data_IF_137164426027
#
_entry.id   IF_137164426027
#
_cell.length_a   1.000
_cell.length_b   1.000
_cell.length_c   1.000
_cell.angle_alpha   90.00
_cell.angle_beta   90.00
_cell.angle_gamma   90.00
#
_symmetry.space_group_name_H-M   'P 1'
#
loop_
_entity.id
_entity.type
_entity.pdbx_description
1 polymer ?
#
# COMPACT_ATOMS: atom_id res chain seq x y z
N UNK A 1 -14.25 7.77 -0.01
CA UNK A 1 -14.18 7.57 -1.88
C UNK A 1 -12.77 7.38 -1.66
N UNK A 2 -11.67 8.32 -1.43
CA UNK A 2 -10.35 7.84 -2.37
C UNK A 2 -9.74 6.23 -1.75
N UNK A 3 -10.08 5.70 -0.39
CA UNK A 3 -9.55 4.16 -0.30
C UNK A 3 -9.74 3.24 -1.89
N UNK A 4 -11.40 4.33 -2.27
CA UNK A 4 -11.57 3.14 -3.12
C UNK A 4 -11.38 3.18 -4.45
N UNK A 5 -11.35 4.68 -4.55
CA UNK A 5 -10.15 4.96 -6.04
C UNK A 5 -8.71 4.46 -5.96
N UNK A 6 -8.22 4.45 -4.66
CA UNK A 6 -6.91 4.05 -4.73
C UNK A 6 -6.76 2.27 -5.22
N UNK A 7 -8.10 1.78 -4.66
CA UNK A 7 -8.21 0.00 -5.30
C UNK A 7 -8.17 0.07 -6.91
N UNK A 8 -8.93 0.97 -7.30
CA UNK A 8 -9.23 1.08 -8.53
C UNK A 8 -7.78 1.40 -9.38
N UNK A 9 -7.42 2.15 -8.96
CA UNK A 9 -5.91 2.67 -9.93
C UNK A 9 -4.99 1.78 -9.59
N UNK A 10 -5.23 1.49 -8.62
CA UNK A 10 -3.93 0.14 -8.31
C UNK A 10 -4.49 -1.09 -9.28
N UNK A 11 -5.37 -1.68 -9.57
CA UNK A 11 -6.43 -2.48 -10.27
C UNK A 11 -5.60 -1.99 -11.76
N UNK A 12 -5.61 -0.95 -12.08
CA UNK A 12 -5.93 -0.13 -13.67
C UNK A 12 -3.85 -0.15 -13.96
N UNK A 13 -2.97 -0.72 -13.04
CA UNK A 13 -1.87 0.32 -13.15
C UNK A 13 -1.31 1.80 -13.50
N UNK A 14 -2.25 2.29 -12.84
CA UNK A 14 -2.41 3.61 -13.03
C UNK A 14 -1.57 4.17 -11.36
N UNK A 15 -0.43 3.93 -11.18
CA UNK A 15 0.63 4.23 -10.29
C UNK A 15 0.83 5.55 -9.26
N UNK A 16 0.77 6.60 -9.98
CA UNK A 16 0.98 7.85 -9.40
C UNK A 16 -0.53 8.68 -9.15
N UNK A 17 -1.75 8.22 -9.87
CA UNK A 17 -3.08 8.31 -9.63
C UNK A 17 -3.16 7.61 -8.51
N UNK A 18 -3.02 6.32 -8.06
CA UNK A 18 -2.91 5.00 -7.16
C UNK A 18 -2.24 6.30 -5.59
N UNK A 19 -1.01 6.54 -6.09
CA UNK A 19 -0.09 7.32 -4.49
C UNK A 19 -1.11 8.15 -4.27
N UNK A 20 -1.01 9.26 -5.05
CA UNK A 20 -2.09 10.37 -4.76
C UNK A 20 -3.22 10.05 -4.03
N UNK A 21 -3.95 9.00 -4.31
CA UNK A 21 -5.21 8.82 -3.41
C UNK A 21 -5.03 7.94 -2.63
N UNK A 22 -3.68 7.77 -2.26
CA UNK A 22 -3.65 6.85 -0.51
C UNK A 22 -3.20 8.38 0.27
N UNK A 23 -2.37 9.11 0.05
CA UNK A 23 -1.64 10.24 0.72
C UNK A 23 -2.60 11.17 1.24
N UNK A 24 -3.79 11.37 -0.34
CA UNK A 24 -5.20 11.92 0.18
C UNK A 24 -6.55 11.02 1.60
N UNK A 25 -5.94 10.11 1.08
CA UNK A 25 -6.95 9.22 1.94
C UNK A 25 -6.51 9.26 3.43
N UNK A 26 -5.21 8.91 3.37
CA UNK A 26 -4.72 8.94 4.86
C UNK A 26 -4.81 10.33 5.51
N UNK A 27 -4.79 11.74 5.05
CA UNK A 27 -4.43 12.85 5.25
C UNK A 27 -5.71 13.32 6.02
N UNK A 28 -6.98 12.66 5.10
CA UNK A 28 -7.96 12.81 5.58
C UNK A 28 -8.63 12.39 6.67
N UNK A 29 -7.89 11.60 7.41
CA UNK A 29 -8.24 10.84 8.25
C UNK A 29 -8.40 10.99 9.77
N UNK A 30 -8.75 11.31 10.14
CA UNK A 30 -9.30 11.40 12.15
C UNK A 30 -9.81 10.27 12.60
N UNK A 31 -8.84 9.84 13.09
CA UNK A 31 -9.27 8.30 14.12
C UNK A 31 -9.35 7.00 13.36
N UNK A 32 -8.24 7.15 12.58
CA UNK A 32 -8.37 5.69 12.18
C UNK A 32 -8.48 4.41 12.15
N UNK A 33 -9.19 3.67 12.66
CA UNK A 33 -9.13 1.78 12.51
C UNK A 33 -7.85 1.06 12.04
N UNK A 34 -6.65 1.00 12.77
CA UNK A 34 -5.49 0.43 12.66
C UNK A 34 -5.55 -0.50 11.25
N UNK A 35 -6.29 -1.31 11.14
CA UNK A 35 -6.39 -2.42 10.05
C UNK A 35 -6.60 -1.76 8.82
N UNK A 36 -7.71 -0.61 8.65
CA UNK A 36 -7.85 -0.02 7.48
C UNK A 36 -6.75 1.01 7.24
N UNK A 37 -5.70 1.95 8.19
CA UNK A 37 -4.36 2.51 8.10
C UNK A 37 -3.68 1.20 7.37
N UNK A 38 -3.16 0.28 8.16
CA UNK A 38 -2.72 -0.89 7.05
C UNK A 38 -2.85 -1.19 5.93
N UNK A 39 -4.28 -1.98 5.41
CA UNK A 39 -4.65 -1.47 4.54
C UNK A 39 -4.02 -0.68 3.08
N UNK A 40 -4.07 0.49 3.29
CA UNK A 40 -3.96 2.00 2.73
C UNK A 40 -2.36 1.73 2.65
N UNK A 41 -1.59 2.05 4.01
CA UNK A 41 -0.37 1.69 3.80
C UNK A 41 0.26 0.60 2.59
N UNK A 42 0.14 -0.19 2.76
CA UNK A 42 0.27 -1.37 1.73
C UNK A 42 0.11 -1.15 0.60
N UNK A 43 -1.69 -0.56 0.38
CA UNK A 43 -1.55 0.06 -1.12
C UNK A 43 -0.70 1.12 -1.75
N UNK A 44 -0.28 1.63 -0.83
CA UNK A 44 0.53 2.77 -1.22
C UNK A 44 1.92 1.98 -1.55
N UNK A 45 2.90 1.54 -0.91
CA UNK A 45 3.64 0.65 -1.21
C UNK A 45 3.52 -0.02 -2.56
N UNK A 46 2.71 -0.75 -2.83
CA UNK A 46 2.02 -1.20 -4.10
C UNK A 46 2.24 0.11 -5.50
N UNK A 47 1.93 0.95 -4.79
CA UNK A 47 1.80 2.24 -5.77
C UNK A 47 3.14 2.67 -6.34
N UNK A 48 3.68 2.91 -5.23
CA UNK A 48 5.60 3.04 -5.25
C UNK A 48 6.19 2.09 -6.01
N UNK A 49 6.03 0.70 -5.79
CA UNK A 49 6.69 -0.24 -6.24
C UNK A 49 6.35 -0.31 -8.04
N UNK A 50 4.75 -0.13 -8.17
CA UNK A 50 4.64 -0.06 -9.43
C UNK A 50 5.54 1.29 -10.35
N UNK A 51 5.55 2.77 -9.82
CA UNK A 51 6.34 3.47 -10.31
C UNK A 51 7.96 3.30 -11.19
N UNK A 52 8.02 2.28 -9.82
CA UNK A 52 9.87 1.92 -9.97
C UNK A 52 10.31 2.72 -8.41
N UNK A 53 9.76 3.03 -7.24
CA UNK A 53 10.61 3.87 -6.77
C UNK A 53 10.55 2.68 -5.12
N UNK A 54 11.24 2.14 -5.53
CA UNK A 54 11.86 0.73 -4.85
C UNK A 54 12.04 0.75 -3.30
N UNK A 55 13.15 2.29 -3.22
CA UNK A 55 13.53 2.46 -1.43
C UNK A 55 11.96 2.91 -0.83
N UNK A 56 11.21 4.09 -1.74
CA UNK A 56 10.10 4.41 -0.62
C UNK A 56 8.83 3.34 -0.73
N UNK A 57 9.19 2.38 -1.47
CA UNK A 57 7.52 1.23 -1.25
C UNK A 57 8.25 0.66 -0.67
N UNK A 58 9.36 -0.27 -0.34
CA UNK A 58 9.67 -0.79 0.84
C UNK A 58 10.13 -0.07 2.10
N UNK A 59 10.38 1.15 2.46
CA UNK A 59 10.12 1.73 3.43
C UNK A 59 8.56 2.18 3.61
N UNK A 60 7.84 2.29 3.23
CA UNK A 60 6.46 2.24 3.39
C UNK A 60 5.60 0.86 3.93
N UNK A 61 6.57 -0.57 3.24
CA UNK A 61 5.68 -1.87 3.50
C UNK A 61 6.24 -1.77 5.20
N UNK A 62 7.46 -2.05 5.54
CA UNK A 62 7.78 -1.95 7.04
C UNK A 62 7.28 -1.01 7.74
N UNK A 63 6.85 0.30 7.55
CA UNK A 63 6.24 0.67 8.40
C UNK A 63 4.93 0.53 8.72
N UNK A 64 4.70 -0.33 8.24
CA UNK A 64 3.23 -1.20 8.82
C UNK A 64 3.40 -2.19 10.02
N UNK A 65 3.04 -1.51 11.37
CA UNK A 65 3.17 -2.23 12.36
C UNK A 65 2.13 -3.55 12.90
N UNK A 66 3.77 -4.76 13.53
CA UNK A 66 3.68 -6.08 13.56
C UNK A 66 2.07 -6.20 14.31
N UNK A 67 1.51 -5.40 15.01
CA UNK A 67 -0.03 -6.32 15.47
C UNK A 67 -0.71 -5.95 14.91
N UNK A 68 -0.77 -5.32 13.68
CA UNK A 68 -1.78 -4.89 12.88
C UNK A 68 -1.45 -5.75 11.07
N UNK A 69 -0.05 -6.40 10.91
CA UNK A 69 0.57 -7.27 9.81
C UNK A 69 0.60 -8.77 10.00
N UNK A 70 -0.01 -8.96 11.63
CA UNK A 70 -0.44 -10.66 11.73
C UNK A 70 -1.96 -10.41 10.92
N UNK A 71 -2.72 -9.23 10.96
CA UNK A 71 -4.13 -9.59 10.35
C UNK A 71 -4.17 -10.25 8.85
N UNK A 72 -4.77 -11.68 8.68
CA UNK A 72 -4.66 -12.08 7.26
C UNK A 72 -4.50 -11.86 5.95
N UNK A 73 -5.94 -10.47 6.16
CA UNK A 73 -5.45 -9.87 4.97
C UNK A 73 -4.78 -8.74 4.84
N UNK A 74 -3.89 -8.36 5.80
CA UNK A 74 -3.06 -7.32 5.59
C UNK A 74 -1.78 -8.03 5.54
N UNK A 75 -1.40 -9.42 6.17
CA UNK A 75 -0.33 -9.93 5.48
C UNK A 75 -0.44 -10.53 4.41
N UNK A 76 -1.80 -11.37 3.57
CA UNK A 76 -1.51 -11.60 2.27
C UNK A 76 -0.92 -10.15 0.85
N UNK A 77 -1.48 -9.05 1.49
CA UNK A 77 -1.00 -8.26 0.88
C UNK A 77 0.26 -7.75 1.05
N UNK A 78 1.23 -8.02 1.82
CA UNK A 78 2.43 -7.89 2.01
C UNK A 78 3.49 -8.95 1.37
N UNK A 79 2.29 -10.30 1.57
CA UNK A 79 3.27 -11.25 0.80
C UNK A 79 3.50 -10.99 -0.46
N UNK A 80 2.17 -10.68 -1.16
CA UNK A 80 2.04 -10.46 -2.73
C UNK A 80 3.11 -8.90 -2.74
N UNK A 81 3.33 -7.88 -2.18
CA UNK A 81 3.99 -7.04 -2.05
C UNK A 81 5.43 -7.39 -2.26
N UNK A 82 5.77 -8.21 -1.58
CA UNK A 82 7.55 -8.84 -1.51
C UNK A 82 7.07 -10.16 -2.49
N UNK A 83 6.89 -10.83 -3.31
CA UNK A 83 6.68 -11.39 -4.47
C UNK A 83 7.15 -10.69 -5.71
N UNK A 84 5.97 -9.40 -5.73
CA UNK A 84 6.24 -8.50 -6.73
C UNK A 84 7.90 -8.20 -6.66
N UNK A 85 8.48 -7.31 -5.63
CA UNK A 85 9.87 -7.10 -5.30
C UNK A 85 10.57 -8.35 -5.81
N UNK A 86 10.80 -9.39 -5.44
CA UNK A 86 11.29 -10.37 -5.47
C UNK A 86 11.63 -10.52 -7.10
N UNK A 87 10.36 -10.84 -8.51
CA UNK A 87 10.27 -10.38 -9.68
C UNK A 87 10.89 -9.59 -10.07
N UNK A 88 11.24 -8.26 -9.37
CA UNK A 88 11.82 -7.09 -10.23
C UNK A 88 13.27 -6.92 -9.61
N UNK A 89 13.93 -8.25 -9.09
CA UNK A 89 15.30 -8.49 -8.26
C UNK A 89 16.09 -9.24 -9.12
N UNK A 90 15.28 -10.37 -9.70
CA UNK A 90 15.30 -10.94 -10.80
C UNK A 90 15.69 -10.41 -12.34
#
# INVERSE_FOLDING_TARGET
LDSLALAAYLSAGSWEEAEAHAHRSMALRRGAMQRSHAITTVRLAHAQLGRGDLEPAVATAVSVPAEVSAHPRVTGMLNAFGTKLSDLAD
#
